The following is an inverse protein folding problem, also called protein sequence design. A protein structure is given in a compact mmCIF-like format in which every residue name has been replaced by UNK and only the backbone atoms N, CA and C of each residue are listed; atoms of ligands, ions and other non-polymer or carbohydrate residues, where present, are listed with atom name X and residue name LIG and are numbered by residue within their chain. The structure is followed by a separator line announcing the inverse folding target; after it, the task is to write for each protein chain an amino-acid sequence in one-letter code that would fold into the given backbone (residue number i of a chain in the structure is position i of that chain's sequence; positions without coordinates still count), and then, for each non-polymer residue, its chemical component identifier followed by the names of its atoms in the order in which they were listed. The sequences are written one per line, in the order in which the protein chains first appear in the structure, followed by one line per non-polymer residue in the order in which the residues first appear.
data_IF_835964817990
#
_entry.id   IF_835964817990
#
_cell.length_a   1.000
_cell.length_b   1.000
_cell.length_c   1.000
_cell.angle_alpha   90.00
_cell.angle_beta   90.00
_cell.angle_gamma   90.00
#
_symmetry.space_group_name_H-M   'P 1'
#
loop_
_entity.id
_entity.type
_entity.pdbx_description
1 polymer ?
#
# COMPACT_ATOMS: atom_id res chain seq x y z
N UNK A 1 -9.02 -9.26 -17.95
CA UNK A 1 -9.25 -9.55 -16.72
C UNK A 1 -9.71 -8.22 -16.06
N UNK A 2 -10.55 -7.76 -15.93
CA UNK A 2 -11.12 -6.34 -15.45
C UNK A 2 -10.65 -5.83 -14.13
N UNK A 3 -9.70 -4.58 -13.94
CA UNK A 3 -9.08 -4.49 -12.62
C UNK A 3 -9.53 -2.97 -12.36
N UNK A 4 -10.09 -2.37 -10.82
CA UNK A 4 -10.05 -1.09 -11.11
C UNK A 4 -9.00 -1.04 -9.95
N UNK A 5 -8.56 0.46 -9.47
CA UNK A 5 -7.81 0.48 -8.99
C UNK A 5 -8.43 1.62 -7.61
N UNK A 6 -8.48 1.18 -6.50
CA UNK A 6 -8.79 2.10 -5.16
C UNK A 6 -7.41 2.47 -4.85
N UNK A 7 -7.29 4.09 -4.83
CA UNK A 7 -6.43 4.83 -4.52
C UNK A 7 -6.49 6.02 -3.16
N UNK A 8 -5.51 5.97 -2.36
CA UNK A 8 -5.57 6.96 -1.29
C UNK A 8 -6.08 8.55 -1.55
N UNK A 9 -5.13 8.82 -2.68
CA UNK A 9 -4.99 10.45 -3.76
C UNK A 9 -5.02 9.93 -4.95
N UNK A 10 -5.18 10.62 -5.58
CA UNK A 10 -5.07 11.37 -6.90
C UNK A 10 -3.38 10.97 -7.72
N UNK A 11 -2.66 11.93 -6.49
CA UNK A 11 -1.57 12.38 -6.65
C UNK A 11 -0.41 11.00 -6.32
N UNK A 12 -0.67 9.80 -5.60
CA UNK A 12 -0.19 8.74 -4.54
C UNK A 12 0.90 8.73 -5.83
N UNK A 13 2.38 8.37 -5.53
CA UNK A 13 3.22 8.11 -6.24
C UNK A 13 2.73 6.94 -6.50
N UNK A 14 2.91 5.85 -6.10
CA UNK A 14 2.71 4.35 -5.42
C UNK A 14 1.44 3.88 -6.64
N UNK A 15 0.30 4.66 -6.32
CA UNK A 15 -0.86 4.12 -6.95
C UNK A 15 -0.67 4.38 -8.43
N UNK A 16 -0.18 5.99 -8.58
CA UNK A 16 0.22 6.12 -9.51
C UNK A 16 0.92 5.08 -11.01
N UNK A 17 2.24 4.27 -9.88
CA UNK A 17 2.97 3.37 -11.03
C UNK A 17 1.96 2.17 -11.21
N UNK A 18 1.42 2.01 -9.55
CA UNK A 18 0.91 0.69 -10.24
C UNK A 18 -0.22 0.96 -11.58
N UNK A 19 -1.02 1.84 -11.61
CA UNK A 19 -2.22 2.04 -12.66
C UNK A 19 -0.80 1.87 -14.05
N UNK A 20 -0.27 2.48 -13.93
CA UNK A 20 0.63 2.83 -15.01
C UNK A 20 1.49 1.37 -15.68
N UNK A 21 1.88 0.20 -14.42
CA UNK A 21 2.09 -0.44 -14.62
C UNK A 21 0.99 -2.00 -15.29
N UNK A 22 -0.13 -1.53 -14.63
CA UNK A 22 -1.59 -2.52 -15.23
C UNK A 22 -2.29 -2.25 -16.43
N UNK A 23 -1.74 -1.12 -16.95
CA UNK A 23 -2.44 -0.60 -18.10
C UNK A 23 -1.23 -1.03 -19.32
N UNK A 24 0.23 -1.38 -18.65
CA UNK A 24 0.84 -2.43 -19.76
C UNK A 24 0.39 -3.61 -20.28
N UNK A 25 -0.45 -4.21 -19.47
CA UNK A 25 -0.07 -5.67 -19.31
C UNK A 25 -1.41 -5.94 -19.97
N UNK A 26 -0.85 -6.52 -21.27
CA UNK A 26 -2.01 -6.64 -22.29
C UNK A 26 -3.42 -7.59 -22.28
N UNK A 27 -3.46 -8.33 -20.97
CA UNK A 27 -3.86 -9.24 -20.92
C UNK A 27 -4.99 -8.75 -19.23
N UNK A 28 -4.76 -7.27 -18.86
CA UNK A 28 -5.14 -6.82 -17.65
C UNK A 28 -6.19 -5.41 -18.33
N UNK A 29 -7.34 -5.16 -18.46
CA UNK A 29 -8.49 -3.78 -18.89
C UNK A 29 -8.32 -3.47 -17.10
N UNK A 30 -8.01 -1.72 -17.24
CA UNK A 30 -7.88 -1.04 -16.25
C UNK A 30 -9.33 -0.25 -16.29
N UNK A 31 -10.52 -0.45 -16.06
CA UNK A 31 -11.90 -0.16 -15.78
C UNK A 31 -12.29 0.63 -15.13
N UNK A 32 -12.01 1.15 -14.33
CA UNK A 32 -12.28 2.27 -13.12
C UNK A 32 -10.85 2.35 -12.33
N UNK A 33 -10.77 3.53 -11.61
CA UNK A 33 -10.38 4.36 -10.94
C UNK A 33 -11.15 4.95 -9.68
N UNK A 34 -10.92 4.49 -8.73
CA UNK A 34 -11.59 5.13 -7.39
C UNK A 34 -10.66 6.20 -6.64
N UNK A 35 -10.49 7.26 -6.45
CA UNK A 35 -10.15 8.12 -5.40
C UNK A 35 -10.62 8.38 -4.26
N UNK A 36 -10.15 8.39 -3.03
CA UNK A 36 -10.08 9.03 -1.92
C UNK A 36 -10.80 10.65 -1.87
N UNK A 37 -11.39 11.53 -1.19
CA UNK A 37 -11.15 13.08 -1.69
C UNK A 37 -10.60 12.88 0.30
N UNK A 38 -9.65 13.72 0.46
CA UNK A 38 -8.55 14.35 1.58
C UNK A 38 -9.10 14.97 2.58
N UNK A 39 -10.47 15.81 2.13
CA UNK A 39 -10.82 16.65 2.81
C UNK A 39 -12.33 15.91 3.48
N UNK A 40 -12.56 15.34 4.53
CA UNK A 40 -13.43 14.53 5.30
C UNK A 40 -13.72 15.01 6.65
N UNK A 41 -14.17 15.85 7.45
CA UNK A 41 -13.55 16.23 8.84
C UNK A 41 -13.88 14.80 9.46
N UNK A 42 -14.69 13.37 9.50
CA UNK A 42 -14.53 12.26 9.91
C UNK A 42 -12.90 11.62 9.65
N UNK A 43 -12.53 12.31 8.49
CA UNK A 43 -10.99 11.50 7.88
C UNK A 43 -9.85 12.21 8.60
N UNK A 44 -10.15 13.54 8.88
CA UNK A 44 -9.15 14.43 9.97
C UNK A 44 -9.17 13.90 10.97
N UNK A 45 -10.33 13.66 11.79
CA UNK A 45 -10.53 13.82 13.28
C UNK A 45 -9.91 11.79 13.49
N UNK A 46 -10.36 11.14 12.02
CA UNK A 46 -9.54 9.31 12.72
C UNK A 46 -8.12 9.13 12.33
N UNK A 47 -7.63 10.24 11.15
CA UNK A 47 -6.41 10.50 11.25
C UNK A 47 -5.24 10.70 11.86
N UNK A 48 -6.23 12.15 12.42
CA UNK A 48 -5.28 12.17 14.19
C UNK A 48 -5.72 11.66 15.45
N UNK A 49 -6.75 10.64 15.20
CA UNK A 49 -7.14 9.81 16.12
C UNK A 49 -6.12 8.46 15.73
N UNK A 50 -5.41 7.94 15.08
CA UNK A 50 -4.53 7.41 14.33
C UNK A 50 -3.25 7.96 14.37
N UNK A 51 -2.73 8.59 13.92
CA UNK A 51 -1.53 9.08 13.77
C UNK A 51 -0.61 10.35 14.70
N UNK A 52 -2.14 10.80 15.55
CA UNK A 52 -1.42 11.82 16.32
C UNK A 52 -0.88 13.08 16.00
N UNK A 53 -0.29 13.67 16.64
CA UNK A 53 0.81 15.12 16.16
C UNK A 53 1.50 14.85 15.08
N UNK A 54 2.12 13.12 14.59
CA UNK A 54 2.87 13.07 13.45
C UNK A 54 2.08 13.76 12.08
N UNK A 55 0.37 13.56 12.19
CA UNK A 55 -0.20 13.98 11.01
C UNK A 55 0.25 15.36 10.27
N UNK A 56 -0.41 15.98 12.08
CA UNK A 56 -0.04 17.27 11.53
C UNK A 56 1.81 17.96 11.19
N UNK A 57 2.76 16.99 11.50
CA UNK A 57 4.19 17.40 10.90
C UNK A 57 4.19 16.95 9.51
N UNK A 58 3.56 16.17 9.02
CA UNK A 58 3.16 15.58 7.88
C UNK A 58 2.72 16.63 7.05
N UNK A 59 1.66 16.95 7.76
CA UNK A 59 0.76 17.96 6.85
C UNK A 59 1.51 19.43 7.11
N UNK A 60 2.53 19.77 7.69
CA UNK A 60 3.20 21.04 7.68
C UNK A 60 5.07 20.83 7.35
N UNK A 61 5.23 19.54 6.89
CA UNK A 61 6.34 19.35 6.29
C UNK A 61 5.77 19.37 4.83
N UNK A 62 4.65 19.02 4.34
CA UNK A 62 4.51 19.33 2.91
C UNK A 62 3.75 20.59 2.46
N UNK A 63 3.33 21.45 3.53
CA UNK A 63 2.67 22.97 3.13
C UNK A 63 4.01 23.61 3.43
N UNK A 64 4.76 23.51 3.89
CA UNK A 64 5.62 24.19 4.80
C UNK A 64 7.26 24.42 4.43
N UNK A 65 7.84 23.43 4.14
CA UNK A 65 8.97 22.78 4.03
C UNK A 65 8.78 22.95 2.17
N UNK A 66 9.66 24.34 2.19
CA UNK A 66 9.50 24.33 -0.03
C UNK A 66 10.37 23.13 -0.53
N UNK A 67 10.44 22.59 -1.77
CA UNK A 67 11.09 21.57 -2.43
C UNK A 67 12.68 21.36 -1.90
N UNK A 68 13.30 22.54 -1.58
CA UNK A 68 14.45 23.44 -1.16
C UNK A 68 15.01 22.37 0.06
N UNK A 69 14.14 21.19 1.15
CA UNK A 69 15.37 20.40 1.99
C UNK A 69 15.53 19.13 0.80
N UNK A 70 15.93 19.24 -0.42
CA UNK A 70 16.59 18.37 -1.01
C UNK A 70 18.08 18.53 -0.98
N UNK A 71 18.41 18.68 0.08
CA UNK A 71 20.03 18.10 0.21
C UNK A 71 19.68 16.65 0.55
N UNK A 72 19.67 15.64 -0.43
CA UNK A 72 19.63 14.17 -0.70
C UNK A 72 18.76 13.56 -1.20
N UNK A 73 18.02 14.08 -2.30
CA UNK A 73 16.96 13.77 -3.12
C UNK A 73 17.44 13.28 -4.30
N UNK A 74 18.72 13.37 -4.55
CA UNK A 74 19.01 12.56 -5.32
C UNK A 74 19.17 11.25 -5.74
N UNK A 75 18.88 10.10 -4.67
CA UNK A 75 18.59 8.64 -4.96
C UNK A 75 17.13 8.46 -4.07
N UNK A 76 15.57 8.83 -4.56
CA UNK A 76 14.33 8.39 -4.05
C UNK A 76 14.20 7.37 -4.96
N UNK A 77 13.86 5.79 -4.51
CA UNK A 77 14.03 4.78 -5.13
C UNK A 77 12.70 4.81 -6.41
N UNK A 78 12.03 5.36 -5.37
CA UNK A 78 10.31 5.67 -6.25
C UNK A 78 10.25 6.34 -7.57
N UNK A 79 11.15 7.63 -7.09
CA UNK A 79 11.23 8.24 -8.23
C UNK A 79 12.07 7.54 -9.64
N UNK A 80 13.08 7.21 -9.03
CA UNK A 80 13.69 6.25 -10.13
C UNK A 80 13.08 5.60 -10.70
N UNK A 81 12.47 4.21 -10.09
CA UNK A 81 11.59 3.39 -10.37
C UNK A 81 10.57 4.50 -11.38
N UNK A 82 9.87 5.67 -11.17
CA UNK A 82 8.87 6.39 -12.45
C UNK A 82 9.56 6.88 -13.13
N UNK A 83 10.83 7.09 -13.35
CA UNK A 83 11.61 7.10 -14.70
C UNK A 83 12.23 6.36 -15.29
N UNK A 84 12.85 5.01 -15.07
CA UNK A 84 12.71 3.72 -15.17
C UNK A 84 11.32 2.97 -16.06
N UNK A 85 10.66 3.21 -15.60
CA UNK A 85 8.79 2.59 -16.05
C UNK A 85 8.65 3.41 -17.09
N UNK A 86 9.21 4.67 -17.33
CA UNK A 86 8.35 6.02 -18.01
C UNK A 86 7.41 6.69 -17.42
N UNK A 87 7.31 7.03 -16.38
CA UNK A 87 5.48 7.36 -15.75
C UNK A 87 5.58 8.80 -16.71
N UNK A 88 4.55 8.76 -17.31
CA UNK A 88 4.58 10.15 -17.98
C UNK A 88 3.04 10.90 -17.48
N UNK A 89 2.26 10.66 -16.17
CA UNK A 89 1.18 11.34 -16.06
C UNK A 89 1.56 12.17 -14.58
N UNK A 90 0.79 13.08 -14.36
CA UNK A 90 1.12 13.63 -12.90
C UNK A 90 -0.03 13.63 -11.69
N UNK A 91 -0.83 12.51 -12.08
CA UNK A 91 -2.29 12.40 -11.23
C UNK A 91 -2.96 11.25 -12.17
N UNK A 92 -3.97 10.02 -11.59
CA UNK A 92 -4.61 8.91 -11.58
C UNK A 92 -5.75 10.01 -12.83
N UNK A 93 -6.33 11.14 -12.60
CA UNK A 93 -7.35 11.90 -13.44
C UNK A 93 -6.79 11.80 -14.43
N UNK A 94 -5.59 12.76 -14.95
CA UNK A 94 -5.05 12.50 -16.26
C UNK A 94 -4.45 11.16 -16.57
N UNK A 95 -4.25 10.17 -16.12
CA UNK A 95 -4.28 8.66 -16.77
C UNK A 95 -5.61 8.29 -16.78
N UNK A 96 -6.56 8.11 -16.44
CA UNK A 96 -8.31 7.64 -16.85
C UNK A 96 -8.38 8.63 -17.92
N UNK A 97 -8.27 10.51 -17.85
CA UNK A 97 -8.58 10.64 -19.20
C UNK A 97 -7.92 10.42 -20.43
N UNK A 98 -6.69 10.62 -20.42
CA UNK A 98 -6.14 9.53 -21.63
C UNK A 98 -6.26 8.19 -22.10
N UNK A 99 -6.74 7.20 -21.20
CA UNK A 99 -6.77 6.23 -21.29
C UNK A 99 -8.32 5.56 -21.21
N UNK A 100 -9.46 6.51 -21.34
CA UNK A 100 -11.01 6.15 -21.36
C UNK A 100 -11.81 5.77 -20.00
N UNK A 101 -10.34 5.72 -18.94
CA UNK A 101 -10.99 5.35 -18.14
C UNK A 101 -12.00 5.72 -17.05
N UNK A 102 -12.96 4.66 -16.27
CA UNK A 102 -13.95 5.53 -15.14
C UNK A 102 -13.21 5.89 -14.37
N UNK A 103 -13.38 7.48 -14.06
CA UNK A 103 -12.36 8.10 -12.63
C UNK A 103 -13.87 8.64 -11.94
N UNK A 104 -13.50 8.30 -10.74
CA UNK A 104 -14.86 8.52 -9.29
C UNK A 104 -13.75 8.88 -8.38
N UNK A 105 -14.39 10.23 -7.56
CA UNK A 105 -13.40 10.82 -6.67
C UNK A 105 -14.97 10.55 -5.46
N UNK A 106 -14.44 9.14 -4.35
CA UNK A 106 -15.45 9.36 -3.33
C UNK A 106 -14.99 9.52 -1.80
N UNK A 107 -15.70 9.67 -1.30
CA UNK A 107 -15.57 10.10 0.81
C UNK A 107 -15.11 9.02 1.15
N UNK A 108 -15.98 7.66 0.91
CA UNK A 108 -15.97 6.08 1.43
C UNK A 108 -16.04 5.44 0.31
N UNK A 109 -14.92 4.25 0.14
CA UNK A 109 -14.76 3.44 -1.01
C UNK A 109 -16.21 2.42 -0.23
N UNK A 110 -16.42 2.49 0.86
CA UNK A 110 -18.01 1.57 1.28
C UNK A 110 -18.98 2.30 0.82
N UNK A 111 -19.25 3.09 0.42
CA UNK A 111 -20.52 4.18 0.49
C UNK A 111 -21.26 3.31 -0.98
N UNK A 112 -22.58 3.54 -0.58
CA UNK A 112 -23.92 2.66 -1.82
C UNK A 112 -23.53 3.67 -3.20
N UNK A 113 -23.39 4.91 -3.34
CA UNK A 113 -22.46 5.16 -4.75
C UNK A 113 -21.44 4.34 -5.13
N UNK A 114 -20.62 3.72 -4.23
CA UNK A 114 -19.31 3.35 -4.78
C UNK A 114 -19.80 1.96 -5.22
N UNK A 115 -20.43 1.50 -4.25
CA UNK A 115 -20.72 0.47 -4.78
C UNK A 115 -21.55 -0.39 -5.90
N UNK A 116 -22.66 0.67 -5.45
CA UNK A 116 -23.24 0.99 -7.40
C UNK A 116 -22.53 1.02 -8.60
N UNK A 117 -21.06 1.95 -8.42
CA UNK A 117 -20.62 2.01 -9.72
C UNK A 117 -19.57 1.30 -9.64
N UNK A 118 -19.09 0.17 -9.03
CA UNK A 118 -18.21 -0.91 -9.03
C UNK A 118 -19.45 -2.38 -9.51
N UNK A 119 -19.95 -2.44 -9.04
CA UNK A 119 -21.41 -3.40 -9.75
C UNK A 119 -21.87 -3.03 -11.14
N UNK A 120 -22.08 -1.67 -11.77
CA UNK A 120 -21.81 -1.34 -13.14
C UNK A 120 -20.77 -1.70 -13.78
N UNK A 121 -19.12 -1.73 -13.12
CA UNK A 121 -18.18 -1.79 -13.72
C UNK A 121 -17.81 -3.44 -13.87
N UNK A 122 -18.73 -4.27 -12.95
CA UNK A 122 -18.42 -5.66 -12.63
C UNK A 122 -16.91 -6.13 -12.73
N UNK A 123 -15.80 -5.65 -12.00
CA UNK A 123 -14.40 -6.26 -12.02
C UNK A 123 -14.02 -7.39 -11.77
N UNK A 124 -13.19 -7.72 -12.26
CA UNK A 124 -12.71 -8.93 -12.00
C UNK A 124 -11.98 -9.01 -10.63
N UNK A 125 -11.15 -7.82 -10.50
CA UNK A 125 -10.06 -7.95 -9.56
C UNK A 125 -10.23 -6.37 -9.15
N UNK A 126 -10.05 -6.12 -7.93
CA UNK A 126 -9.65 -4.60 -7.39
C UNK A 126 -8.26 -4.39 -6.66
N UNK A 127 -7.57 -3.75 -7.24
CA UNK A 127 -6.12 -3.31 -6.57
C UNK A 127 -6.18 -2.26 -5.66
N UNK A 128 -5.94 -2.43 -4.60
CA UNK A 128 -6.01 -1.78 -3.10
C UNK A 128 -4.69 -0.97 -2.76
N UNK A 129 -4.41 0.49 -3.24
CA UNK A 129 -3.04 1.26 -3.02
C UNK A 129 -2.97 1.74 -1.85
N UNK A 130 -4.14 1.68 -0.66
CA UNK A 130 -4.56 2.41 0.37
C UNK A 130 -5.96 3.07 0.23
N UNK A 131 -6.40 3.73 1.67
CA UNK A 131 -7.60 4.73 1.69
C UNK A 131 -8.53 3.49 2.54
N UNK A 132 -8.29 3.32 3.51
CA UNK A 132 -8.72 2.66 4.72
C UNK A 132 -9.60 1.22 4.32
N UNK A 133 -10.30 0.98 5.81
CA UNK A 133 -10.67 -0.24 5.90
C UNK A 133 -12.20 -0.35 4.68
N UNK A 134 -12.24 -1.72 3.53
CA UNK A 134 -12.97 -2.36 2.86
C UNK A 134 -13.59 -3.22 3.43
N UNK A 135 -15.26 -2.94 4.10
CA UNK A 135 -16.06 -3.64 3.90
C UNK A 135 -16.84 -4.73 3.20
N UNK A 136 -17.51 -5.52 3.64
CA UNK A 136 -18.39 -6.50 2.99
C UNK A 136 -18.99 -6.32 1.77
N UNK A 137 -20.11 -5.36 1.83
CA UNK A 137 -20.59 -5.11 0.59
C UNK A 137 -19.35 -4.55 -0.73
N UNK A 138 -18.64 -3.62 -0.63
CA UNK A 138 -17.40 -4.00 -1.63
C UNK A 138 -16.30 -5.28 -1.64
N UNK A 139 -15.84 -6.03 -0.86
CA UNK A 139 -15.07 -6.75 -0.65
C UNK A 139 -15.64 -8.22 -1.69
N UNK A 140 -17.14 -8.22 -1.38
CA UNK A 140 -17.78 -9.38 -2.71
C UNK A 140 -18.04 -8.77 -3.97
N UNK A 141 -18.07 -7.91 -3.78
CA UNK A 141 -18.01 -7.37 -5.54
C UNK A 141 -17.45 -8.01 -6.77
N UNK A 142 -15.77 -7.96 -6.48
CA UNK A 142 -14.77 -8.38 -7.56
C UNK A 142 -15.01 -9.91 -7.22
N UNK A 143 -14.64 -10.47 -8.39
CA UNK A 143 -15.10 -12.20 -8.86
C UNK A 143 -13.68 -12.73 -8.55
N UNK A 144 -12.39 -12.41 -8.07
CA UNK A 144 -11.37 -12.60 -7.93
C UNK A 144 -11.38 -12.12 -6.24
N UNK A 145 -11.48 -10.92 -6.29
CA UNK A 145 -11.15 -10.14 -4.71
C UNK A 145 -10.60 -8.82 -4.70
N UNK A 146 -10.02 -8.46 -3.54
CA UNK A 146 -9.43 -7.26 -3.50
C UNK A 146 -8.04 -7.53 -3.15
N UNK A 147 -7.41 -7.53 -3.74
CA UNK A 147 -5.89 -7.33 -3.54
C UNK A 147 -4.96 -6.00 -3.29
N UNK A 148 -4.27 -6.45 -2.13
CA UNK A 148 -3.72 -5.71 -1.05
C UNK A 148 -1.63 -6.02 -1.35
N UNK A 149 -1.08 -5.26 -0.67
CA UNK A 149 -0.23 -5.37 -0.71
C UNK A 149 0.86 -4.89 0.46
N UNK A 150 0.77 -5.47 1.84
CA UNK A 150 0.95 -5.24 3.45
C UNK A 150 2.61 -4.95 3.23
N UNK A 151 3.32 -4.26 3.99
CA UNK A 151 4.33 -4.03 4.31
C UNK A 151 4.64 -4.97 5.61
N UNK A 152 4.05 -5.86 5.81
CA UNK A 152 4.79 -6.77 6.82
C UNK A 152 4.76 -8.17 6.29
N UNK A 153 5.30 -9.26 7.03
CA UNK A 153 5.29 -10.74 6.90
C UNK A 153 4.42 -11.01 7.79
N UNK A 154 3.40 -11.51 6.93
CA UNK A 154 1.78 -12.32 7.42
C UNK A 154 2.22 -13.72 7.57
N UNK A 155 1.19 -15.16 8.54
CA UNK A 155 0.90 -13.68 9.34
C UNK A 155 0.89 -13.12 10.47
N UNK A 156 2.45 -13.45 11.00
CA UNK A 156 2.81 -12.75 12.10
C UNK A 156 2.83 -11.19 12.14
N UNK A 157 3.16 -10.43 11.20
CA UNK A 157 2.92 -8.95 11.18
C UNK A 157 1.57 -7.92 10.63
N UNK A 158 0.40 -8.50 11.37
CA UNK A 158 -0.79 -7.26 10.83
C UNK A 158 -0.99 -5.84 11.02
N UNK A 159 -1.62 -5.37 10.72
CA UNK A 159 -2.32 -4.08 10.99
C UNK A 159 -1.05 -2.61 10.68
N UNK A 160 -0.22 -2.46 11.43
CA UNK A 160 0.74 -0.90 11.37
C UNK A 160 1.97 -0.73 11.85
N UNK A 161 2.74 0.12 11.40
CA UNK A 161 4.25 0.08 11.69
C UNK A 161 4.95 -1.90 11.99
N UNK A 162 4.66 -2.12 11.79
CA UNK A 162 5.22 -3.27 11.34
C UNK A 162 6.43 -4.07 11.48
N UNK A 163 6.81 -2.98 11.00
CA UNK A 163 8.94 -2.59 10.85
C UNK A 163 9.13 -2.88 12.05
N UNK A 164 8.85 -1.68 12.91
CA UNK A 164 9.17 -1.56 14.25
C UNK A 164 8.36 -2.23 15.16
N UNK A 165 7.42 -2.64 15.11
CA UNK A 165 7.21 -4.30 15.39
C UNK A 165 7.52 -5.52 15.47
N UNK A 166 8.32 -5.75 14.46
CA UNK A 166 9.01 -6.74 14.26
C UNK A 166 10.55 -6.72 14.83
N UNK A 167 11.36 -5.66 15.18
CA UNK A 167 12.29 -5.17 15.56
C UNK A 167 12.50 -5.07 17.09
N UNK A 168 11.06 -4.25 17.47
CA UNK A 168 11.24 -4.83 19.04
C UNK A 168 11.07 -6.02 19.84
N UNK A 169 10.05 -7.13 18.51
CA UNK A 169 10.02 -8.27 19.49
C UNK A 169 11.59 -9.09 18.96
N UNK A 170 12.52 -9.11 18.11
CA UNK A 170 13.10 -9.57 17.84
C UNK A 170 14.05 -9.61 18.96
N UNK A 171 15.01 -10.77 19.33
CA UNK A 171 15.64 -11.30 20.58
C UNK A 171 16.96 -10.61 20.37
N UNK A 172 17.27 -11.45 19.33
CA UNK A 172 18.97 -10.94 18.50
C UNK A 172 18.78 -11.14 16.99
N UNK A 173 20.14 -10.49 16.48
CA UNK A 173 19.69 -10.21 15.05
C UNK A 173 19.19 -9.55 14.78
N UNK A 174 19.05 -8.79 13.55
CA UNK A 174 17.86 -8.13 13.15
C UNK A 174 17.18 -9.09 12.25
N UNK A 175 15.19 -8.78 12.58
CA UNK A 175 14.36 -9.58 12.28
C UNK A 175 14.16 -9.81 10.27
N UNK A 176 13.90 -11.07 9.67
CA UNK A 176 13.16 -10.62 8.83
C UNK A 176 12.13 -9.87 8.72
N UNK A 177 12.18 -8.65 7.61
CA UNK A 177 11.12 -8.23 7.31
C UNK A 177 10.58 -8.03 5.47
N UNK A 178 9.78 -7.54 5.30
CA UNK A 178 9.19 -7.37 4.18
C UNK A 178 7.65 -7.07 3.47
N UNK A 179 7.28 -7.88 2.52
CA UNK A 179 5.71 -7.14 1.89
C UNK A 179 5.46 -9.02 1.66
N UNK A 180 4.12 -8.81 1.81
CA UNK A 180 2.73 -9.79 1.68
C UNK A 180 1.99 -9.29 0.86
N UNK A 181 1.76 -9.78 -0.57
CA UNK A 181 1.16 -9.86 -1.32
C UNK A 181 -0.47 -10.60 -1.23
N UNK A 182 -1.88 -10.27 -0.95
CA UNK A 182 -2.69 -11.07 -0.10
C UNK A 182 -4.39 -10.52 -0.35
N UNK A 183 -5.39 -11.28 -0.29
CA UNK A 183 -6.48 -10.87 -0.50
C UNK A 183 -6.99 -10.05 0.54
N UNK A 184 -7.39 -9.14 0.57
CA UNK A 184 -8.55 -8.86 1.89
C UNK A 184 -9.49 -9.63 1.97
N UNK A 185 -9.82 -9.60 3.60
CA UNK A 185 -11.21 -10.30 4.10
C UNK A 185 -11.56 -9.21 5.06
N UNK A 186 -13.01 -9.57 5.46
CA UNK A 186 -13.65 -8.59 6.79
C UNK A 186 -12.46 -8.25 8.06
N UNK A 187 -11.16 -8.95 7.70
CA UNK A 187 -10.18 -8.37 8.91
C UNK A 187 -8.67 -7.80 8.44
N UNK A 188 -8.06 -7.47 9.36
CA UNK A 188 -7.02 -6.57 9.38
C UNK A 188 -5.65 -7.25 8.69
N UNK A 189 -5.60 -7.60 7.68
CA UNK A 189 -4.15 -8.54 7.07
C UNK A 189 -4.65 -9.78 7.22
N UNK A 190 -5.77 -10.22 7.60
CA UNK A 190 -6.11 -11.97 7.65
C UNK A 190 -6.28 -12.97 6.47
N UNK A 191 -6.74 -12.20 5.27
CA UNK A 191 -7.18 -12.94 4.34
C UNK A 191 -5.54 -14.04 3.72
N UNK A 192 -6.15 -14.30 2.83
CA UNK A 192 -5.01 -15.37 1.77
C UNK A 192 -3.62 -14.73 1.67
N UNK A 193 -2.92 -15.51 1.63
CA UNK A 193 -1.65 -14.90 1.02
C UNK A 193 -1.37 -15.41 0.04
N UNK A 194 -0.71 -14.73 -1.13
CA UNK A 194 -0.40 -15.30 -2.26
C UNK A 194 1.33 -15.06 -2.59
N UNK A 195 1.92 -14.36 -2.22
CA UNK A 195 3.60 -13.80 -2.23
C UNK A 195 3.90 -13.21 -1.37
N UNK A 196 5.23 -13.30 -0.62
CA UNK A 196 5.67 -12.71 0.01
C UNK A 196 7.39 -12.41 -0.67
N UNK A 197 7.90 -11.03 -0.40
CA UNK A 197 8.83 -10.66 -0.26
C UNK A 197 9.84 -10.37 0.82
N UNK A 198 10.49 -11.16 1.05
CA UNK A 198 11.97 -11.10 2.28
C UNK A 198 12.96 -10.11 2.24
N UNK A 199 12.62 -9.20 2.96
CA UNK A 199 13.82 -7.91 2.81
C UNK A 199 15.11 -8.31 4.03
N UNK A 200 15.89 -8.62 3.43
CA UNK A 200 17.38 -8.29 4.64
C UNK A 200 17.66 -6.93 5.20
N UNK A 201 17.60 -7.08 6.47
CA UNK A 201 18.07 -5.53 6.86
C UNK A 201 19.95 -5.39 7.20
N UNK A 202 20.15 -4.64 6.64
CA UNK A 202 21.69 -4.44 6.54
C UNK A 202 22.23 -3.70 7.18
N UNK A 203 23.92 -3.67 7.58
CA UNK A 203 24.85 -2.80 8.79
C UNK A 203 24.41 -1.59 7.96
N UNK A 204 24.13 -0.90 8.84
CA UNK A 204 23.92 0.47 8.97
C UNK A 204 22.64 1.26 8.54
N UNK A 205 21.40 0.07 8.40
CA UNK A 205 20.01 0.76 7.91
C UNK A 205 19.42 1.71 8.57
N UNK A 206 18.95 2.50 8.35
CA UNK A 206 17.76 2.77 8.83
C UNK A 206 16.50 2.48 8.95
N UNK A 207 15.30 2.97 9.81
CA UNK A 207 13.79 2.72 9.09
C UNK A 207 13.12 3.50 8.01
N UNK A 208 13.62 4.45 7.87
CA UNK A 208 13.41 5.43 6.36
C UNK A 208 14.31 4.48 5.20
N UNK A 209 15.54 4.01 5.30
CA UNK A 209 15.91 3.75 4.23
C UNK A 209 15.47 1.65 3.71
N UNK A 210 15.01 1.16 5.06
CA UNK A 210 14.41 0.06 4.64
C UNK A 210 12.32 0.33 3.65
N UNK A 211 11.96 1.32 4.09
CA UNK A 211 10.98 1.46 3.75
C UNK A 211 11.32 1.94 2.16
N UNK A 212 12.04 3.01 2.14
CA UNK A 212 12.57 3.09 0.55
C UNK A 212 12.85 2.05 -0.33
N UNK A 213 13.84 1.23 0.10
CA UNK A 213 13.68 0.03 -0.67
C UNK A 213 12.55 -0.84 -0.75
N UNK A 214 11.78 -0.86 -0.01
CA UNK A 214 10.19 -1.40 0.06
C UNK A 214 9.69 -1.39 -0.96
N UNK A 215 9.53 0.15 -1.33
CA UNK A 215 7.84 0.72 -1.81
C UNK A 215 8.20 0.51 -3.57
N UNK A 216 9.40 0.46 -3.74
CA UNK A 216 9.36 -0.04 -5.52
C UNK A 216 8.91 -1.33 -5.46
N UNK A 217 9.42 -2.61 -4.41
CA UNK A 217 8.94 -3.96 -4.81
C UNK A 217 7.83 -3.94 -4.28
N UNK A 218 6.79 -2.69 -3.61
CA UNK A 218 5.57 -3.25 -3.60
C UNK A 218 4.72 -2.90 -4.65
N UNK A 219 5.55 -2.01 -6.07
CA UNK A 219 4.91 -1.81 -7.02
C UNK A 219 4.86 -3.12 -8.10
N UNK A 220 6.04 -3.40 -7.76
CA UNK A 220 6.95 -4.72 -8.67
C UNK A 220 5.66 -5.73 -8.50
N UNK A 221 5.42 -5.79 -6.72
CA UNK A 221 5.17 -7.55 -6.41
C UNK A 221 3.54 -7.28 -6.72
N UNK A 222 2.54 -5.55 -6.43
CA UNK A 222 0.99 -5.86 -6.91
C UNK A 222 1.19 -6.27 -8.87
N UNK A 223 2.48 -5.53 -9.20
CA UNK A 223 2.21 -5.81 -11.05
C UNK A 223 2.26 -7.55 -11.45
N UNK A 224 2.88 -7.81 -11.18
CA UNK A 224 3.36 -8.93 -11.25
C UNK A 224 2.63 -9.70 -10.48
N UNK A 225 1.74 -9.80 -9.11
CA UNK A 225 0.88 -10.85 -8.51
C UNK A 225 -0.39 -10.45 -9.43
N UNK A 226 -0.86 -9.08 -10.37
CA UNK A 226 -2.15 -9.21 -10.75
C UNK A 226 -1.71 -10.19 -12.54
N UNK A 227 -0.73 -10.22 -12.93
CA UNK A 227 -0.59 -10.86 -14.20
C UNK A 227 -0.30 -12.34 -13.88
N UNK A 228 0.28 -12.82 -12.93
CA UNK A 228 -0.06 -14.36 -12.11
C UNK A 228 -1.39 -14.77 -12.17
N UNK A 229 -2.07 -13.86 -11.27
CA UNK A 229 -3.32 -14.04 -11.00
C UNK A 229 -4.43 -14.54 -12.61
N UNK A 230 -3.93 -13.46 -13.29
CA UNK A 230 -4.31 -13.48 -14.99
C UNK A 230 -4.54 -14.43 -15.65
N UNK A 231 -2.84 -15.62 -15.32
CA UNK A 231 -2.69 -17.13 -16.18
C UNK A 231 -3.45 -17.90 -15.34
N UNK A 232 -3.52 -17.76 -13.85
CA UNK A 232 -3.95 -18.91 -13.11
C UNK A 232 -2.76 -19.56 -12.08
N UNK A 233 -1.51 -19.25 -12.09
CA UNK A 233 0.00 -19.46 -11.63
C UNK A 233 -0.02 -19.10 -10.31
N UNK A 234 -0.79 -18.16 -9.62
CA UNK A 234 -0.95 -17.78 -8.34
C UNK A 234 -2.01 -18.65 -7.56
N UNK A 235 -2.07 -19.06 -6.32
CA UNK A 235 -2.32 -20.24 -5.52
C UNK A 235 -2.81 -19.19 -4.20
N UNK A 236 -3.73 -18.85 -3.92
CA UNK A 236 -4.26 -18.12 -2.59
C UNK A 236 -4.21 -19.25 -1.09
N UNK A 237 -3.42 -19.18 0.05
CA UNK A 237 -2.76 -19.97 1.06
C UNK A 237 -3.38 -19.18 1.90
N UNK A 238 -4.84 -20.09 2.93
CA UNK A 238 -5.34 -19.28 3.69
C UNK A 238 -4.28 -19.02 4.73
N UNK A 239 -3.94 -17.67 6.00
CA UNK A 239 -3.63 -17.93 6.98
C UNK A 239 -4.09 -18.46 8.08
N UNK A 240 -3.17 -19.26 9.23
CA UNK A 240 -3.47 -19.65 10.38
C UNK A 240 -3.60 -18.58 10.93
N UNK A 241 -4.98 -18.16 11.51
CA UNK A 241 -5.31 -17.43 12.51
C UNK A 241 -4.76 -17.01 13.63
N UNK A 242 -4.20 -18.22 14.86
CA UNK A 242 -3.35 -17.91 15.20
C UNK A 242 -1.67 -16.93 15.57
N UNK A 243 -1.37 -17.81 13.62
CA UNK A 243 -0.20 -17.32 13.82
C UNK A 243 0.46 -15.92 13.80
N UNK A 244 -0.30 -15.33 14.11
CA UNK A 244 -0.10 -13.91 14.14
C UNK A 244 -1.19 -12.80 14.59
N UNK A 245 -0.97 -12.08 15.12
CA UNK A 245 -1.37 -10.63 15.74
C UNK A 245 -1.22 -9.41 14.77
N UNK A 246 -2.76 -8.35 15.43
CA UNK A 246 -2.24 -6.90 14.76
C UNK A 246 -1.92 -6.18 15.89
N UNK A 247 -0.95 -5.68 15.23
CA UNK A 247 -0.43 -4.42 15.37
C UNK A 247 -1.05 -3.00 15.17
N UNK A 248 -1.11 -2.05 15.84
CA UNK A 248 -1.36 -0.45 15.96
C UNK A 248 0.09 0.16 15.86
N UNK A 249 -0.38 1.69 15.26
CA UNK A 249 0.32 2.39 15.15
C UNK A 249 1.26 2.76 16.53
N UNK A 250 2.74 2.82 16.21
CA UNK A 250 3.80 2.78 17.68
C UNK A 250 3.75 3.85 18.19
N UNK A 251 3.79 4.04 19.50
CA UNK A 251 4.13 5.36 20.44
C UNK A 251 5.60 5.75 20.16
N UNK A 252 5.99 7.12 19.69
CA UNK A 252 7.61 7.75 19.29
C UNK A 252 8.59 7.43 19.99
N UNK A 253 8.30 6.81 20.89
CA UNK A 253 9.15 6.74 22.07
C UNK A 253 9.86 5.22 21.72
N UNK A 254 8.79 4.11 21.24
CA UNK A 254 8.78 3.18 20.69
C UNK A 254 9.72 3.12 19.50
N UNK A 255 9.59 3.79 18.14
CA UNK A 255 10.06 4.07 17.61
C UNK A 255 11.29 4.11 17.38
N UNK A 256 11.79 5.14 18.21
CA UNK A 256 13.15 5.81 18.71
C UNK A 256 13.48 4.57 19.28
N UNK A 257 13.45 3.50 19.57
CA UNK A 257 14.08 2.61 20.77
C UNK A 257 13.80 0.99 19.47
N UNK A 258 13.06 0.57 18.32
CA UNK A 258 13.42 0.33 17.55
C UNK A 258 14.63 0.91 16.43
N UNK A 259 14.14 2.43 16.35
CA UNK A 259 16.05 2.50 15.52
C UNK A 259 16.92 2.58 16.10
N UNK A 260 17.00 2.42 17.36
CA UNK A 260 18.21 1.95 17.86
C UNK A 260 18.23 0.67 18.18
N UNK A 261 18.00 -0.04 18.33
CA UNK A 261 17.39 -1.83 17.92
C UNK A 261 18.00 -2.25 16.68
N UNK A 262 17.80 -1.39 15.49
CA UNK A 262 18.17 -1.69 14.13
C UNK A 262 19.88 -1.08 14.21
N UNK A 263 20.04 -0.15 14.68
CA UNK A 263 21.06 0.84 14.66
C UNK A 263 21.99 -0.49 15.08
N UNK A 264 22.09 -0.80 16.41
CA UNK A 264 22.66 -1.88 17.25
C UNK A 264 23.09 -3.61 17.01
N UNK A 265 21.85 -4.09 15.60
CA UNK A 265 22.04 -5.33 15.56
C UNK A 265 23.15 -5.71 14.83
N UNK A 266 23.94 -5.29 14.78
CA UNK A 266 25.33 -5.43 14.08
C UNK A 266 26.64 -5.36 15.07
N UNK A 267 26.23 -5.23 16.37
CA UNK A 267 27.62 -5.00 17.36
C UNK A 267 27.25 -5.79 18.05
#
# INVERSE_FOLDING_TARGET
MRVVLFAPTSSSLYSRLVAHELQRQAAVDLVGIFVRRLWSYKRIRTDLRREGPRLLQKIYSKLILPEKAAIGQEQDPMRALAVELGLDFKDLAVCSQRNGISYREVLDFNAPACQSALEGLSPDLIVFTGGGLIRKNILGIPTLGVLNCHSGLLPRYRGMDTLEWALLEADQAPPTVGLTLHFMDPGVDTGPILRQHLEDLKPGDTLDAVRRRLEPAMVRMVSRGVRELQSGELEAQAQERSAGQQYFVIHPRLQTRAALKLSRAWD
#
